data_IF_149338868075
#
_entry.id   IF_149338868075
#
_cell.length_a   1.000
_cell.length_b   1.000
_cell.length_c   1.000
_cell.angle_alpha   90.00
_cell.angle_beta   90.00
_cell.angle_gamma   90.00
#
_symmetry.space_group_name_H-M   'P 1'
#
loop_
_entity.id
_entity.type
_entity.pdbx_description
1 polymer ?
#
# COMPACT_ATOMS: atom_id res chain seq x y z
N UNK A 1 -14.51 6.40 -19.08
CA UNK A 1 -13.84 6.17 -18.41
C UNK A 1 -14.13 4.42 -18.83
N UNK A 2 -13.03 3.24 -18.47
CA UNK A 2 -13.51 1.60 -18.86
C UNK A 2 -14.12 1.21 -17.65
N UNK A 3 -14.51 -0.05 -18.05
CA UNK A 3 -16.11 -0.39 -17.14
C UNK A 3 -15.00 -0.93 -16.04
N UNK A 4 -14.23 -1.48 -16.46
CA UNK A 4 -12.88 -2.16 -15.26
C UNK A 4 -12.53 -0.68 -14.63
N UNK A 5 -12.19 0.17 -14.66
CA UNK A 5 -12.11 1.62 -14.13
C UNK A 5 -13.08 1.96 -12.78
N UNK A 6 -14.28 2.19 -13.71
CA UNK A 6 -15.52 2.38 -12.94
C UNK A 6 -15.88 1.25 -11.70
N UNK A 7 -15.90 0.00 -12.07
CA UNK A 7 -15.73 -0.90 -10.84
C UNK A 7 -14.72 -0.66 -9.49
N UNK A 8 -13.41 -0.58 -9.97
CA UNK A 8 -12.24 -0.56 -9.50
C UNK A 8 -12.50 0.78 -8.20
N UNK A 9 -12.97 1.86 -8.94
CA UNK A 9 -13.24 3.31 -8.39
C UNK A 9 -14.18 2.96 -6.92
N UNK A 10 -15.66 2.38 -7.50
CA UNK A 10 -16.33 1.89 -6.64
C UNK A 10 -16.11 1.20 -5.72
N UNK A 11 -15.46 -0.20 -5.79
CA UNK A 11 -14.74 -1.02 -4.85
C UNK A 11 -13.94 -0.07 -3.88
N UNK A 12 -13.11 0.62 -4.35
CA UNK A 12 -12.09 1.25 -3.52
C UNK A 12 -12.66 2.37 -2.55
N UNK A 13 -13.66 3.36 -3.33
CA UNK A 13 -14.40 3.99 -2.57
C UNK A 13 -15.19 3.84 -1.25
N UNK A 14 -15.93 2.00 -1.58
CA UNK A 14 -16.55 1.11 -0.48
C UNK A 14 -15.86 1.08 0.73
N UNK A 15 -14.40 0.27 0.23
CA UNK A 15 -13.48 0.05 1.47
C UNK A 15 -13.26 1.33 2.32
N UNK A 16 -12.71 1.76 1.49
CA UNK A 16 -12.09 3.70 2.19
C UNK A 16 -12.94 4.74 2.41
N UNK A 17 -13.96 4.48 2.89
CA UNK A 17 -15.05 5.05 3.16
C UNK A 17 -14.86 6.06 4.25
N UNK A 18 -13.78 5.47 5.32
CA UNK A 18 -13.22 6.27 6.40
C UNK A 18 -12.63 7.31 6.36
N UNK A 19 -11.92 7.28 5.42
CA UNK A 19 -10.64 8.01 4.36
C UNK A 19 -10.90 8.81 3.13
N UNK A 20 -12.21 9.73 3.15
CA UNK A 20 -12.47 10.08 2.03
C UNK A 20 -11.83 9.93 0.98
N UNK A 21 -12.21 9.16 0.15
CA UNK A 21 -11.11 8.73 -1.06
C UNK A 21 -11.03 9.88 -2.31
N UNK A 22 -10.19 10.60 -2.97
CA UNK A 22 -10.89 11.39 -4.19
C UNK A 22 -9.92 10.61 -5.11
N UNK A 23 -10.68 10.47 -6.24
CA UNK A 23 -10.19 9.75 -7.51
C UNK A 23 -9.65 11.11 -8.63
N UNK A 24 -8.24 11.05 -9.22
CA UNK A 24 -8.14 11.54 -10.51
C UNK A 24 -7.68 10.72 -11.27
N UNK A 25 -8.29 10.45 -12.17
CA UNK A 25 -7.75 10.27 -13.82
C UNK A 25 -7.21 10.76 -13.93
N UNK A 26 -5.85 9.57 -14.92
CA UNK A 26 -4.51 10.12 -15.39
C UNK A 26 -4.07 10.12 -16.64
N UNK A 27 -3.86 10.44 -17.62
CA UNK A 27 -3.47 10.64 -18.98
C UNK A 27 -3.13 9.22 -19.58
N UNK A 28 -2.54 8.31 -18.48
CA UNK A 28 -1.58 6.93 -18.94
C UNK A 28 -2.80 6.15 -18.83
N UNK A 29 -4.23 6.00 -18.78
CA UNK A 29 -5.58 5.27 -18.12
C UNK A 29 -5.60 4.65 -16.72
N UNK A 30 -4.11 5.20 -16.00
CA UNK A 30 -4.26 4.69 -14.48
C UNK A 30 -5.38 5.63 -13.54
N UNK A 31 -5.21 5.30 -12.13
CA UNK A 31 -5.79 6.14 -11.31
C UNK A 31 -5.78 6.58 -9.76
N UNK A 32 -5.61 8.18 -9.98
CA UNK A 32 -4.87 7.89 -8.72
C UNK A 32 -5.85 8.44 -7.90
N UNK A 33 -5.94 7.78 -6.82
CA UNK A 33 -6.52 7.37 -5.17
C UNK A 33 -5.49 8.60 -4.20
N UNK A 34 -6.55 9.95 -3.67
CA UNK A 34 -5.71 10.03 -2.73
C UNK A 34 -6.82 9.85 -1.11
N UNK A 35 -5.96 9.59 -0.16
CA UNK A 35 -7.07 9.39 0.70
C UNK A 35 -6.66 10.58 1.91
N UNK A 36 -7.28 10.62 2.83
CA UNK A 36 -7.84 12.28 3.52
C UNK A 36 -8.37 11.25 5.06
N UNK A 37 -7.96 12.36 6.42
CA UNK A 37 -8.85 12.20 7.16
C UNK A 37 -9.95 12.90 7.19
N UNK A 38 -11.16 12.60 8.80
CA UNK A 38 -11.86 13.56 8.35
C UNK A 38 -11.82 14.61 9.08
N UNK A 39 -10.38 15.41 9.44
CA UNK A 39 -10.21 16.74 9.39
C UNK A 39 -9.55 17.45 7.88
N UNK A 40 -9.87 16.34 6.62
CA UNK A 40 -9.35 16.78 5.61
C UNK A 40 -7.89 16.61 5.45
N UNK A 41 -7.05 16.30 6.55
CA UNK A 41 -5.45 16.31 6.00
C UNK A 41 -5.07 15.05 5.29
N UNK A 42 -4.03 14.83 3.99
CA UNK A 42 -3.91 14.07 2.75
C UNK A 42 -2.95 12.85 3.99
N UNK A 43 -3.74 12.05 3.83
CA UNK A 43 -2.69 10.57 4.51
C UNK A 43 -1.53 9.82 3.50
N UNK A 44 -1.93 9.80 2.10
CA UNK A 44 -1.29 9.08 1.46
C UNK A 44 -2.18 9.39 0.00
N UNK A 45 -1.59 9.46 -0.57
CA UNK A 45 -1.64 8.80 -2.70
C UNK A 45 -1.52 7.81 -2.81
N UNK A 46 -2.02 7.21 -3.72
CA UNK A 46 -1.70 5.88 -4.63
C UNK A 46 -1.50 6.06 -5.85
N UNK A 47 -1.46 5.17 -6.83
CA UNK A 47 -1.63 5.13 -8.57
C UNK A 47 -2.04 3.97 -8.31
N UNK A 48 -3.38 3.68 -8.69
CA UNK A 48 -3.81 2.17 -9.31
C UNK A 48 -3.72 2.09 -10.79
N UNK A 49 -2.54 1.21 -11.02
CA UNK A 49 -2.46 0.55 -12.34
C UNK A 49 -3.25 0.03 -12.92
N UNK A 50 -3.35 -0.10 -14.04
CA UNK A 50 -4.33 -0.85 -15.51
C UNK A 50 -4.69 -2.24 -15.15
N UNK A 51 -3.13 -2.71 -14.74
CA UNK A 51 -3.49 -4.87 -14.51
C UNK A 51 -4.37 -4.40 -12.76
N UNK A 52 -3.93 -3.88 -12.12
CA UNK A 52 -4.60 -3.46 -10.79
C UNK A 52 -6.16 -3.19 -11.03
N UNK A 53 -6.62 -2.61 -11.81
CA UNK A 53 -8.26 -2.26 -12.23
C UNK A 53 -8.52 -3.41 -12.90
N UNK A 54 -8.01 -3.98 -13.84
CA UNK A 54 -8.27 -5.37 -14.46
C UNK A 54 -8.26 -6.79 -13.72
N UNK A 55 -7.87 -6.82 -12.75
CA UNK A 55 -7.75 -7.72 -11.94
C UNK A 55 -8.32 -7.77 -10.28
N UNK A 56 -9.15 -8.20 -10.01
CA UNK A 56 -9.96 -8.32 -8.51
C UNK A 56 -8.75 -9.00 -7.61
N UNK A 57 -7.54 -9.58 -7.86
CA UNK A 57 -6.52 -10.51 -7.28
C UNK A 57 -5.35 -9.23 -6.79
N UNK A 58 -5.17 -8.66 -7.66
CA UNK A 58 -4.68 -7.62 -7.78
C UNK A 58 -4.74 -6.09 -7.31
N UNK A 59 -5.77 -6.05 -7.35
CA UNK A 59 -6.84 -4.97 -6.84
C UNK A 59 -7.00 -5.08 -5.10
N UNK A 60 -7.08 -6.49 -4.49
CA UNK A 60 -7.12 -6.69 -3.43
C UNK A 60 -5.81 -6.76 -2.97
N UNK A 61 -4.80 -7.37 -3.61
CA UNK A 61 -3.45 -7.06 -3.16
C UNK A 61 -3.04 -5.29 -3.28
N UNK A 62 -3.37 -4.65 -3.64
CA UNK A 62 -3.05 -2.83 -3.33
C UNK A 62 -3.95 -2.49 -2.41
N UNK A 63 -5.49 -2.97 -1.74
CA UNK A 63 -5.96 -2.72 -0.63
C UNK A 63 -5.21 -3.18 0.38
N UNK A 64 -4.69 -4.49 0.98
CA UNK A 64 -3.61 -4.60 1.81
C UNK A 64 -3.22 -3.96 1.97
N UNK A 65 -1.95 -3.25 1.31
CA UNK A 65 -0.54 -2.36 1.15
C UNK A 65 -1.29 -1.15 1.06
N UNK A 66 -2.63 -0.24 1.18
CA UNK A 66 -2.87 0.79 1.63
C UNK A 66 -3.23 0.72 2.62
N UNK A 67 -3.82 -0.69 3.11
CA UNK A 67 -4.46 -0.44 4.67
C UNK A 67 -2.90 -0.72 5.52
N UNK A 68 -1.67 -1.20 5.38
CA UNK A 68 -0.46 -1.40 5.90
C UNK A 68 -0.10 0.19 5.96
N UNK A 69 -0.13 0.70 4.83
CA UNK A 69 0.56 2.16 4.95
C UNK A 69 -0.70 2.94 5.94
N UNK A 70 -1.55 2.73 5.69
CA UNK A 70 -2.48 3.97 6.59
C UNK A 70 -2.42 3.01 8.01
N UNK A 71 -2.18 2.28 8.67
CA UNK A 71 -1.53 1.95 9.99
C UNK A 71 -0.22 2.51 10.38
N UNK A 72 0.79 2.64 9.25
CA UNK A 72 2.02 3.01 9.40
C UNK A 72 2.01 4.46 9.78
N UNK A 73 0.95 5.30 9.24
CA UNK A 73 0.70 6.92 9.03
C UNK A 73 -0.26 7.54 10.22
N UNK A 74 -0.68 6.52 10.69
CA UNK A 74 -1.43 6.91 12.06
C UNK A 74 -1.14 6.92 13.28
N UNK A 75 -0.68 5.25 13.51
CA UNK A 75 0.70 5.18 14.65
C UNK A 75 -0.51 5.44 15.94
N UNK A 76 0.24 5.08 17.24
CA UNK A 76 2.03 3.60 17.03
C UNK A 76 1.19 2.30 17.02
N UNK A 77 1.68 2.07 16.43
CA UNK A 77 1.31 -0.01 15.91
C UNK A 77 1.41 -0.63 17.12
N UNK A 78 0.54 -1.07 17.68
CA UNK A 78 0.06 -1.79 18.26
C UNK A 78 -0.26 -3.46 18.06
N UNK A 79 0.31 -4.49 18.74
CA UNK A 79 0.38 -6.06 18.88
C UNK A 79 -0.23 -6.73 18.30
N UNK A 80 -1.71 -5.59 17.92
CA UNK A 80 -2.43 -6.60 17.27
C UNK A 80 -2.33 -5.78 15.69
N UNK A 81 -1.48 -5.39 15.39
CA UNK A 81 -1.24 -4.96 14.33
C UNK A 81 0.45 -5.67 13.53
N UNK A 82 0.32 -6.91 14.19
CA UNK A 82 1.55 -7.32 13.46
C UNK A 82 1.45 -8.58 12.68
N UNK A 83 0.07 -9.33 12.73
CA UNK A 83 -0.26 -10.58 12.10
C UNK A 83 -0.99 -9.71 10.61
N UNK A 84 -1.18 -8.35 10.14
CA UNK A 84 -1.06 -7.65 9.05
C UNK A 84 0.18 -7.44 8.85
N UNK A 85 1.50 -7.29 9.33
CA UNK A 85 2.70 -7.04 8.78
C UNK A 85 3.44 -8.73 8.39
N UNK A 86 2.91 -9.55 9.18
CA UNK A 86 3.53 -11.06 9.16
C UNK A 86 2.77 -11.56 7.36
N UNK A 87 1.64 -10.93 6.97
CA UNK A 87 1.20 -11.56 5.91
C UNK A 87 1.64 -11.43 4.65
N UNK A 88 1.84 -12.22 3.60
CA UNK A 88 2.92 -11.70 2.30
C UNK A 88 1.79 -11.10 1.62
N UNK A 89 2.18 -9.91 1.15
CA UNK A 89 1.45 -8.94 -0.07
C UNK A 89 2.38 -9.58 -1.60
N UNK A 90 2.03 -9.43 -2.10
CA UNK A 90 2.88 -9.71 -3.63
C UNK A 90 3.34 -8.09 -3.68
N UNK A 91 4.64 -7.96 -4.17
CA UNK A 91 4.81 -6.34 -5.02
C UNK A 91 5.08 -6.43 -6.40
N UNK A 92 3.72 -6.22 -7.32
CA UNK A 92 3.85 -6.08 -8.19
C UNK A 92 5.15 -5.25 -9.47
N UNK A 93 5.67 -4.69 -8.54
CA UNK A 93 7.14 -3.96 -8.59
C UNK A 93 8.53 -5.07 -8.51
N UNK A 94 8.21 -5.37 -7.59
CA UNK A 94 8.92 -6.67 -6.88
C UNK A 94 9.49 -8.22 -7.90
N UNK A 95 10.37 -8.07 -8.55
CA UNK A 95 10.33 -9.47 -9.36
C UNK A 95 12.02 -9.85 -8.81
N UNK A 96 11.78 -10.85 -8.05
CA UNK A 96 13.19 -11.39 -7.39
C UNK A 96 13.79 -11.50 -8.27
N UNK A 97 15.13 -11.10 -8.56
CA UNK A 97 16.23 -11.31 -9.63
C UNK A 97 16.38 -10.04 -10.71
N UNK A 98 15.55 -9.30 -10.79
CA UNK A 98 15.80 -8.41 -11.56
C UNK A 98 16.59 -7.66 -10.88
N UNK A 99 17.85 -7.03 -12.35
CA UNK A 99 19.01 -6.41 -11.45
C UNK A 99 19.21 -5.28 -11.20
N UNK A 100 17.96 -4.50 -11.36
CA UNK A 100 17.57 -3.11 -11.21
C UNK A 100 17.47 -3.27 -9.78
N UNK A 101 16.79 -4.10 -8.88
CA UNK A 101 16.13 -4.27 -7.86
C UNK A 101 17.53 -4.04 -6.72
N UNK A 102 17.85 -3.52 -5.93
CA UNK A 102 18.66 -2.98 -5.07
C UNK A 102 18.57 -3.97 -4.53
N UNK A 103 19.56 -5.17 -3.66
CA UNK A 103 19.32 -6.41 -3.01
C UNK A 103 19.40 -5.99 -2.06
N UNK A 104 17.85 -6.21 -1.28
CA UNK A 104 17.92 -6.12 0.06
C UNK A 104 18.89 -6.21 1.15
N UNK A 105 19.74 -4.51 1.72
CA UNK A 105 20.85 -5.10 2.50
C UNK A 105 19.87 -5.13 3.74
N UNK A 106 19.41 -6.55 4.46
CA UNK A 106 18.95 -6.22 5.36
C UNK A 106 19.58 -6.65 6.52
N UNK A 107 19.57 -4.98 6.44
CA UNK A 107 20.46 -4.74 7.63
C UNK A 107 19.58 -5.06 8.81
N UNK A 108 20.26 -6.37 9.72
CA UNK A 108 19.75 -6.73 10.63
C UNK A 108 20.04 -5.55 11.66
N UNK A 109 19.40 -4.49 11.96
CA UNK A 109 19.35 -3.93 13.23
C UNK A 109 19.42 -4.32 14.40
N UNK A 110 18.59 -5.16 14.76
CA UNK A 110 18.80 -6.25 15.89
C UNK A 110 20.08 -6.74 16.28
N UNK A 111 21.07 -7.26 14.94
CA UNK A 111 22.29 -7.52 15.62
C UNK A 111 23.40 -6.81 16.11
N UNK A 112 23.69 -5.87 15.06
CA UNK A 112 23.71 -4.47 15.64
C UNK A 112 23.43 -3.28 17.12
N UNK A 113 22.12 -3.86 17.38
CA UNK A 113 21.73 -3.32 18.56
C UNK A 113 22.12 -4.09 19.87
N UNK A 114 22.24 -5.92 19.72
CA UNK A 114 22.96 -6.85 20.45
C UNK A 114 24.68 -7.05 20.64
N UNK A 115 25.08 -6.18 19.43
CA UNK A 115 26.47 -6.15 20.01
C UNK A 115 26.51 -4.81 20.32
N UNK A 116 25.76 -4.21 20.62
CA UNK A 116 26.27 -3.07 21.53
C UNK A 116 25.69 -2.73 22.70
N UNK A 117 24.85 -3.46 23.05
CA UNK A 117 24.41 -3.75 24.22
C UNK A 117 24.53 -4.66 24.99
N UNK A 118 25.81 -5.45 24.92
CA UNK A 118 26.99 -6.16 25.38
C UNK A 118 28.57 -5.81 26.06
N UNK A 119 28.04 -4.09 26.40
CA UNK A 119 28.96 -4.15 27.20
C UNK A 119 28.82 -3.15 28.20
#
# INVERSE_FOLDING_TARGET
MSSSQETAIEHLSHLFTDYRPQFCDRPDGTVLITLRNARGKRLMSRVVQQEEQASSVLLNNLVERIRRDLMTIEGPLGQENVDWFLKRIELQTFVPVNPTHRPRKVVVAGARLRAQSGK
#
